data_IF_252030545465
#
_entry.id   IF_252030545465
#
_cell.length_a   1.000
_cell.length_b   1.000
_cell.length_c   1.000
_cell.angle_alpha   90.00
_cell.angle_beta   90.00
_cell.angle_gamma   90.00
#
_symmetry.space_group_name_H-M   'P 1'
#
loop_
_entity.id
_entity.type
_entity.pdbx_description
1 polymer ?
#
# COMPACT_ATOMS: atom_id res chain seq x y z
N UNK A 1 3.05 19.98 -4.42
CA UNK A 1 2.44 18.84 -3.70
C UNK A 1 0.67 19.36 -3.16
N UNK A 2 -0.22 18.44 -3.71
CA UNK A 2 -1.18 18.46 -3.61
C UNK A 2 -2.00 17.65 -2.63
N UNK A 3 -2.33 17.68 -1.48
CA UNK A 3 -3.33 16.86 -0.72
C UNK A 3 -3.92 17.47 -0.55
N UNK A 4 -5.10 16.50 -1.24
CA UNK A 4 -6.59 16.53 -1.25
C UNK A 4 -7.06 15.82 -0.05
N UNK A 5 -7.49 17.10 0.88
CA UNK A 5 -8.50 16.66 2.29
C UNK A 5 -9.74 16.80 1.71
N UNK A 6 -10.55 15.50 1.71
CA UNK A 6 -12.25 15.90 1.71
C UNK A 6 -12.52 15.42 3.21
N UNK A 7 -13.37 16.58 3.76
CA UNK A 7 -13.87 16.52 4.99
C UNK A 7 -15.34 15.78 5.15
N UNK A 8 -15.79 14.35 5.31
CA UNK A 8 -16.85 14.68 4.96
C UNK A 8 -17.27 12.83 4.65
N UNK A 9 -17.24 11.78 5.53
CA UNK A 9 -16.58 10.36 5.47
C UNK A 9 -15.61 10.09 4.96
N UNK A 10 -14.66 9.59 6.08
CA UNK A 10 -13.55 8.34 6.51
C UNK A 10 -12.99 8.03 5.11
N UNK A 11 -12.98 8.77 4.11
CA UNK A 11 -11.93 8.47 2.59
C UNK A 11 -10.76 9.72 2.73
N UNK A 12 -9.24 9.30 3.17
CA UNK A 12 -8.18 10.19 2.97
C UNK A 12 -6.93 10.00 2.08
N UNK A 13 -7.64 9.89 0.83
CA UNK A 13 -6.48 9.98 -0.48
C UNK A 13 -5.47 10.71 -0.30
N UNK A 14 -4.06 9.79 -0.08
CA UNK A 14 -3.58 10.63 0.17
C UNK A 14 -2.55 10.81 -1.86
N UNK A 15 -2.56 11.43 -2.04
CA UNK A 15 -1.70 11.08 -3.49
C UNK A 15 -0.76 12.28 -3.78
N UNK A 16 0.65 11.86 -3.71
CA UNK A 16 2.24 12.11 -4.11
C UNK A 16 2.43 11.94 -5.46
N UNK A 17 2.95 12.84 -5.88
CA UNK A 17 3.74 13.28 -7.50
C UNK A 17 5.05 14.50 -7.01
N UNK A 18 6.02 13.60 -7.58
CA UNK A 18 7.52 14.51 -7.31
C UNK A 18 7.74 15.51 -6.21
N UNK A 19 9.18 15.58 -6.06
CA UNK A 19 9.81 16.03 -5.20
C UNK A 19 11.56 15.85 -4.93
N UNK A 20 12.51 16.31 -5.03
CA UNK A 20 13.96 15.99 -4.68
C UNK A 20 14.57 14.99 -3.72
N UNK A 21 14.06 14.70 -2.32
CA UNK A 21 14.05 13.77 -1.33
C UNK A 21 12.92 12.61 -1.70
N UNK A 22 12.16 12.54 -2.42
CA UNK A 22 11.45 10.93 -2.46
C UNK A 22 11.14 10.53 -1.09
N UNK A 23 11.08 11.42 0.03
CA UNK A 23 10.88 10.84 1.56
C UNK A 23 9.52 11.14 1.91
N UNK A 24 8.68 10.30 2.49
CA UNK A 24 7.21 10.28 2.81
C UNK A 24 7.25 11.03 4.03
N UNK A 25 6.36 11.77 4.14
CA UNK A 25 5.97 12.95 5.66
C UNK A 25 6.24 12.00 6.23
N UNK A 26 6.68 12.15 7.96
CA UNK A 26 6.46 11.15 9.31
C UNK A 26 5.53 11.17 9.66
N UNK A 27 4.57 12.06 9.25
CA UNK A 27 3.26 12.11 9.72
C UNK A 27 2.16 11.21 9.00
N UNK A 28 2.44 10.66 7.91
CA UNK A 28 1.67 9.78 7.04
C UNK A 28 1.54 7.93 7.78
N UNK A 29 2.78 8.08 8.80
CA UNK A 29 2.58 6.71 9.33
C UNK A 29 2.50 7.17 11.09
N UNK A 30 1.76 7.88 11.36
CA UNK A 30 1.10 8.65 12.26
C UNK A 30 -0.04 8.84 11.78
N UNK A 31 -0.73 8.63 10.94
CA UNK A 31 -2.36 8.45 10.35
C UNK A 31 -2.85 6.91 10.59
N UNK A 32 -3.49 6.40 11.82
CA UNK A 32 -4.04 5.33 12.27
C UNK A 32 -5.67 5.91 11.70
N UNK A 33 -6.17 6.08 11.07
CA UNK A 33 -7.27 6.58 10.41
C UNK A 33 -7.29 6.69 8.78
N UNK A 34 -6.54 6.31 8.04
CA UNK A 34 -5.98 6.54 7.08
C UNK A 34 -7.08 4.94 6.33
N UNK A 35 -8.09 4.85 5.48
CA UNK A 35 -8.73 4.48 4.52
C UNK A 35 -8.40 3.86 3.54
N UNK A 36 -7.64 4.47 2.68
CA UNK A 36 -6.93 4.75 1.10
C UNK A 36 -5.80 5.37 0.64
N UNK A 37 -4.80 4.98 0.38
CA UNK A 37 -3.66 5.11 0.28
C UNK A 37 -3.04 5.09 -0.99
N UNK A 38 -2.54 5.98 -2.31
CA UNK A 38 -1.74 6.22 -3.08
C UNK A 38 -0.73 6.86 -3.69
N UNK A 39 -0.03 5.52 -3.11
CA UNK A 39 1.47 6.83 -3.71
C UNK A 39 2.01 6.62 -4.63
N UNK A 40 2.78 7.76 -5.29
CA UNK A 40 3.19 7.29 -6.60
C UNK A 40 4.89 8.10 -7.00
N UNK A 41 5.81 7.25 -7.56
CA UNK A 41 6.98 7.95 -8.15
C UNK A 41 8.01 8.39 -6.39
N UNK A 42 7.82 7.20 -5.33
CA UNK A 42 8.46 7.98 -4.16
C UNK A 42 9.20 7.05 -3.16
N UNK A 43 9.81 6.95 -2.13
CA UNK A 43 10.51 5.66 -1.60
C UNK A 43 9.58 6.09 -0.57
N UNK A 44 9.30 4.39 -0.10
CA UNK A 44 8.52 4.05 1.00
C UNK A 44 9.68 3.36 2.02
N UNK A 45 9.87 4.19 3.23
CA UNK A 45 10.81 3.78 4.19
C UNK A 45 10.48 3.71 5.71
N UNK A 46 9.27 3.16 5.73
CA UNK A 46 8.33 3.34 7.35
C UNK A 46 9.19 3.75 8.50
N UNK A 47 9.47 4.29 9.28
CA UNK A 47 10.32 4.16 10.85
C UNK A 47 9.66 2.95 11.67
N UNK A 48 11.03 2.39 12.32
CA UNK A 48 10.66 1.48 13.04
C UNK A 48 9.66 1.42 14.35
N UNK A 49 8.77 2.28 14.53
CA UNK A 49 7.73 2.24 15.05
C UNK A 49 6.28 2.02 14.40
N UNK A 50 6.23 2.26 13.31
CA UNK A 50 4.97 1.92 12.12
C UNK A 50 4.75 0.59 12.45
N UNK A 51 3.07 0.79 13.37
CA UNK A 51 2.33 -0.40 13.18
C UNK A 51 1.11 -0.98 11.93
N UNK A 52 1.82 0.11 10.66
CA UNK A 52 0.93 -0.63 9.87
C UNK A 52 -0.43 0.28 9.60
N UNK A 53 -1.85 0.41 8.87
CA UNK A 53 -2.86 0.97 8.52
C UNK A 53 -4.09 0.24 8.63
N UNK A 54 -4.32 0.12 10.38
CA UNK A 54 -5.13 -1.07 11.03
C UNK A 54 -6.69 -0.75 10.14
N UNK A 55 -6.82 0.44 9.44
CA UNK A 55 -8.30 0.55 8.73
C UNK A 55 -8.27 0.98 7.59
N UNK A 56 -7.08 0.37 6.93
CA UNK A 56 -6.90 0.67 5.12
C UNK A 56 -7.79 0.00 4.17
N UNK A 57 -8.74 0.05 3.43
CA UNK A 57 -9.68 -0.11 2.85
C UNK A 57 -8.46 -0.47 1.67
N UNK A 58 -8.09 0.21 1.09
CA UNK A 58 -7.34 0.78 -0.51
C UNK A 58 -6.07 1.11 -0.22
N UNK A 59 -5.15 0.46 -1.06
CA UNK A 59 -3.68 0.63 -1.23
C UNK A 59 -2.64 0.18 -2.31
N UNK A 60 -2.53 1.86 -3.20
CA UNK A 60 -2.55 1.79 -4.15
C UNK A 60 -0.92 2.28 -4.35
N UNK A 61 0.18 2.23 -5.04
CA UNK A 61 1.30 1.66 -4.98
C UNK A 61 1.89 1.78 -6.57
N UNK A 62 2.32 2.96 -7.17
CA UNK A 62 2.90 3.12 -8.46
C UNK A 62 4.38 3.75 -8.18
N UNK A 63 5.27 2.66 -8.83
CA UNK A 63 6.42 3.71 -9.40
C UNK A 63 7.06 3.53 -8.09
N UNK A 64 6.84 2.74 -6.73
CA UNK A 64 7.38 3.51 -5.33
C UNK A 64 8.25 2.62 -5.43
N UNK A 65 9.26 2.66 -5.07
CA UNK A 65 10.64 2.46 -4.24
C UNK A 65 10.82 1.54 -2.55
N UNK A 66 10.43 0.37 -2.63
CA UNK A 66 10.45 -0.11 -1.77
C UNK A 66 10.88 -1.59 -1.21
N UNK A 67 11.33 -1.71 -0.10
CA UNK A 67 11.71 -3.05 0.22
C UNK A 67 10.87 -4.56 0.17
N UNK A 68 11.22 -5.29 -0.38
CA UNK A 68 10.02 -6.76 -0.37
C UNK A 68 10.02 -7.07 1.44
N UNK A 69 10.55 -6.97 2.60
CA UNK A 69 10.06 -7.57 3.50
C UNK A 69 9.32 -6.13 3.79
N UNK A 70 9.13 -4.87 3.59
CA UNK A 70 8.79 -3.76 4.08
C UNK A 70 7.40 -3.98 3.47
N UNK A 71 7.60 -3.98 2.43
CA UNK A 71 6.08 -4.37 1.18
C UNK A 71 5.06 -5.75 2.04
N UNK A 72 5.36 -6.67 2.37
CA UNK A 72 5.08 -7.94 3.29
C UNK A 72 4.27 -7.57 4.22
N UNK A 73 5.31 -6.81 4.91
CA UNK A 73 4.53 -6.45 6.59
C UNK A 73 3.47 -5.27 6.44
N UNK A 74 3.77 -4.08 5.52
CA UNK A 74 3.06 -3.35 5.36
C UNK A 74 1.81 -3.95 4.76
N UNK A 75 1.29 -4.50 3.99
CA UNK A 75 0.64 -5.42 3.24
C UNK A 75 -0.16 -6.57 4.99
N UNK A 76 0.69 -6.94 5.45
CA UNK A 76 0.00 -7.60 6.33
C UNK A 76 0.16 -6.63 7.62
N UNK A 77 -0.29 -5.43 7.72
CA UNK A 77 -0.39 -4.73 8.87
C UNK A 77 -1.85 -3.99 8.33
N UNK A 78 -2.35 -4.50 7.53
CA UNK A 78 -3.73 -3.62 6.88
C UNK A 78 -4.51 -5.04 6.96
N UNK A 79 -5.47 -5.70 7.81
CA UNK A 79 -6.64 -6.21 8.10
C UNK A 79 -7.37 -6.36 7.32
N UNK A 80 -8.19 -5.08 7.09
CA UNK A 80 -9.23 -4.64 5.98
C UNK A 80 -9.35 -4.08 4.48
N UNK A 81 -7.96 -4.43 4.56
CA UNK A 81 -7.56 -4.50 2.54
C UNK A 81 -8.39 -5.11 1.87
N UNK A 82 -9.26 -4.37 0.93
CA UNK A 82 -10.05 -4.98 0.13
C UNK A 82 -9.30 -4.69 -1.57
N UNK A 83 -8.93 -3.37 -1.55
CA UNK A 83 -8.28 -3.28 -2.63
C UNK A 83 -6.48 -2.79 -3.01
N UNK A 84 -5.81 -4.07 -3.56
CA UNK A 84 -4.69 -3.62 -3.49
C UNK A 84 -3.64 -3.87 -4.83
N UNK A 85 -3.57 -2.74 -5.27
CA UNK A 85 -3.16 -2.25 -6.95
C UNK A 85 -1.16 -1.73 -6.45
N UNK A 86 -0.08 -2.90 -7.17
CA UNK A 86 1.16 -2.83 -7.06
C UNK A 86 1.93 -2.33 -8.83
N UNK A 87 2.07 -1.55 -9.17
CA UNK A 87 2.86 -0.92 -9.61
C UNK A 87 4.36 -0.13 -9.83
N UNK A 88 4.86 -1.76 -8.72
CA UNK A 88 6.43 -0.78 -8.35
C UNK A 88 7.74 -1.43 -8.66
N UNK A 89 8.30 -0.89 -9.39
CA UNK A 89 9.42 -1.11 -10.93
C UNK A 89 10.08 -1.99 -10.30
N UNK A 90 10.17 -2.54 -8.42
CA UNK A 90 11.10 -3.79 -8.11
C UNK A 90 10.67 -4.99 -8.43
N UNK A 91 11.79 -6.00 -8.81
CA UNK A 91 11.43 -7.09 -9.38
C UNK A 91 11.26 -7.85 -8.17
N UNK A 92 10.41 -8.70 -8.00
CA UNK A 92 10.05 -9.55 -6.70
C UNK A 92 10.04 -11.14 -7.41
N UNK A 93 10.81 -11.57 -6.58
CA UNK A 93 11.08 -13.52 -7.09
C UNK A 93 9.69 -14.07 -6.69
N UNK A 94 8.95 -13.64 -5.59
CA UNK A 94 7.90 -14.16 -4.91
C UNK A 94 7.50 -12.90 -3.76
N UNK A 95 5.95 -12.74 -3.98
CA UNK A 95 4.74 -12.00 -2.91
C UNK A 95 3.92 -13.16 -2.37
N UNK A 96 4.15 -12.69 -0.87
CA UNK A 96 3.35 -13.49 0.03
C UNK A 96 2.36 -12.34 0.83
N UNK A 97 0.70 -12.23 0.08
CA UNK A 97 0.27 -11.48 0.43
C UNK A 97 -0.95 -11.80 1.35
N UNK A 98 -0.79 -11.63 2.57
CA UNK A 98 -1.91 -11.84 4.35
C UNK A 98 -2.92 -11.10 4.18
N UNK A 99 -3.51 -10.33 3.54
CA UNK A 99 -4.66 -9.90 3.20
C UNK A 99 -5.71 -10.50 3.16
N UNK A 100 -6.66 -10.79 4.51
CA UNK A 100 -7.84 -11.49 4.25
C UNK A 100 -9.32 -10.93 4.04
N UNK A 101 -9.35 -10.25 3.51
CA UNK A 101 -10.27 -9.02 3.23
C UNK A 101 -10.46 -8.59 1.55
N UNK A 102 -9.23 -8.95 0.97
CA UNK A 102 -9.00 -9.04 -0.70
C UNK A 102 -9.77 -8.98 -1.38
N UNK A 103 -10.47 -8.52 -1.72
CA UNK A 103 -11.24 -8.55 -3.16
C UNK A 103 -10.59 -8.21 -4.96
N UNK A 104 -9.72 -7.40 -4.63
CA UNK A 104 -9.35 -6.78 -6.19
C UNK A 104 -7.69 -6.89 -5.43
N UNK A 105 -7.12 -7.29 -6.39
CA UNK A 105 -5.40 -7.53 -6.58
C UNK A 105 -5.43 -7.01 -8.13
N UNK A 106 -4.82 -6.09 -8.29
CA UNK A 106 -3.90 -5.80 -9.82
C UNK A 106 -2.29 -5.38 -9.69
N UNK A 107 -1.65 -6.29 -10.18
CA UNK A 107 -0.08 -6.23 -10.23
C UNK A 107 0.41 -5.95 -11.86
N UNK A 108 0.98 -4.70 -11.97
CA UNK A 108 1.56 -4.37 -13.21
C UNK A 108 2.80 -5.04 -14.14
N UNK A 109 3.68 -5.68 -12.54
CA UNK A 109 4.83 -6.18 -13.04
C UNK A 109 5.04 -7.46 -11.91
N UNK A 110 3.64 -8.69 -12.31
CA UNK A 110 4.14 -9.45 -11.78
C UNK A 110 5.28 -10.41 -10.63
N UNK A 111 5.29 -10.83 -9.66
CA UNK A 111 6.77 -11.59 -9.40
C UNK A 111 6.41 -13.27 -9.90
N UNK A 112 7.62 -13.76 -9.67
CA UNK A 112 7.42 -15.34 -10.42
C UNK A 112 6.29 -16.00 -9.70
N UNK A 113 6.20 -15.84 -8.16
CA UNK A 113 5.25 -16.65 -7.33
C UNK A 113 4.65 -15.36 -6.63
N UNK A 114 3.41 -15.63 -6.54
CA UNK A 114 1.98 -14.82 -5.32
C UNK A 114 1.49 -15.84 -4.94
N UNK A 115 1.46 -15.55 -3.38
CA UNK A 115 0.98 -16.61 -2.53
C UNK A 115 -0.09 -15.28 -2.04
N UNK A 116 -1.49 -16.24 -1.75
CA UNK A 116 -2.48 -15.92 -0.94
C UNK A 116 -2.74 -16.57 0.45
N UNK A 117 -2.59 -16.02 1.22
CA UNK A 117 -2.66 -16.58 2.39
C UNK A 117 -4.15 -16.79 3.20
N UNK A 118 -5.51 -16.09 3.31
CA UNK A 118 -6.33 -16.36 3.01
C UNK A 118 -7.34 -15.16 2.40
N UNK A 119 -7.22 -15.24 1.02
CA UNK A 119 -8.19 -14.70 0.84
C UNK A 119 -9.92 -15.89 -0.30
N UNK A 120 -11.16 -16.06 0.51
CA UNK A 120 -11.43 -16.63 -0.15
C UNK A 120 -12.26 -15.84 -1.35
N UNK A 121 -11.84 -14.51 -1.85
CA UNK A 121 -13.04 -13.94 -2.30
C UNK A 121 -12.64 -13.34 -3.29
N UNK A 122 -11.16 -13.38 -3.99
CA UNK A 122 -10.16 -12.52 -4.98
C UNK A 122 -11.10 -13.30 -6.29
N UNK A 123 -11.08 -11.68 -7.18
CA UNK A 123 -11.04 -11.60 -8.54
C UNK A 123 -10.44 -11.46 -8.83
N UNK A 124 -9.35 -11.54 -9.79
CA UNK A 124 -7.86 -11.15 -10.63
C UNK A 124 -8.48 -10.88 -11.65
N UNK A 125 -8.43 -9.24 -11.85
CA UNK A 125 -8.52 -8.70 -13.05
C UNK A 125 -7.02 -8.37 -13.72
#
# INVERSE_FOLDING_TARGET
MYILWKNGAEEFTFRIKYGEENRLPSSLFMCLQLKLLSLSTCLFNPPPSFKGFNRMIRLELCEVTINHEVLESLISSCPLLEELVLQVPNKFDYLEINAPMLELLALTYPPTSVRLKKSPLLEIV
#
